data_IF_277376154724
#
_entry.id   IF_277376154724
#
_cell.length_a   1.000
_cell.length_b   1.000
_cell.length_c   1.000
_cell.angle_alpha   90.00
_cell.angle_beta   90.00
_cell.angle_gamma   90.00
#
_symmetry.space_group_name_H-M   'P 1'
#
loop_
_entity.id
_entity.type
_entity.pdbx_description
1 polymer ?
#
# COMPACT_ATOMS: atom_id res chain seq x y z
N UNK A 1 7.80 -12.08 -19.02
CA UNK A 1 7.82 -10.67 -19.61
C UNK A 1 7.55 -10.61 -17.98
N UNK A 2 7.00 -10.07 -17.31
CA UNK A 2 6.84 -9.71 -15.91
C UNK A 2 8.12 -9.00 -15.18
N UNK A 3 9.31 -10.46 -15.06
CA UNK A 3 10.13 -10.70 -14.31
C UNK A 3 11.68 -9.26 -15.00
N UNK A 4 11.72 -9.52 -16.56
CA UNK A 4 12.49 -8.55 -17.31
C UNK A 4 12.00 -7.08 -16.92
N UNK A 5 10.20 -6.81 -16.66
CA UNK A 5 10.01 -5.55 -16.98
C UNK A 5 10.28 -4.87 -15.15
N UNK A 6 10.52 -5.71 -14.39
CA UNK A 6 10.84 -5.34 -13.17
C UNK A 6 12.30 -4.96 -13.24
N UNK A 7 13.05 -6.19 -13.58
CA UNK A 7 14.38 -5.72 -13.89
C UNK A 7 14.53 -4.73 -14.32
N UNK A 8 13.92 -4.02 -15.16
CA UNK A 8 14.60 -3.03 -16.34
C UNK A 8 13.85 -1.54 -15.68
N UNK A 9 12.83 -1.50 -14.73
CA UNK A 9 12.88 -0.71 -14.17
C UNK A 9 13.89 -0.31 -13.01
N UNK A 10 14.20 -1.14 -12.28
CA UNK A 10 14.96 -1.30 -11.28
C UNK A 10 16.33 -0.49 -11.38
N UNK A 11 17.10 -1.52 -13.02
CA UNK A 11 18.13 -0.69 -13.49
C UNK A 11 17.89 0.60 -13.81
N UNK A 12 16.61 1.53 -14.66
CA UNK A 12 16.41 2.87 -14.78
C UNK A 12 16.54 3.72 -13.65
N UNK A 13 15.86 3.24 -12.38
CA UNK A 13 15.88 3.68 -10.93
C UNK A 13 17.36 3.70 -10.61
N UNK A 14 18.30 3.20 -10.76
CA UNK A 14 19.31 2.95 -10.44
C UNK A 14 20.00 3.84 -11.12
N UNK A 15 19.97 4.29 -12.78
CA UNK A 15 20.74 5.30 -13.77
C UNK A 15 20.08 6.72 -13.07
N UNK A 16 18.66 6.60 -13.07
CA UNK A 16 18.35 7.87 -12.91
C UNK A 16 18.73 8.69 -11.15
N UNK A 17 19.00 7.46 -9.88
CA UNK A 17 19.40 7.99 -8.83
C UNK A 17 20.58 8.25 -9.53
N UNK A 18 21.80 7.68 -9.97
CA UNK A 18 22.99 7.97 -10.38
C UNK A 18 23.31 9.24 -11.32
N UNK A 19 21.95 9.72 -12.31
CA UNK A 19 22.31 11.22 -12.59
C UNK A 19 21.55 12.41 -11.69
N UNK A 20 21.18 12.01 -10.58
CA UNK A 20 20.58 13.23 -10.17
C UNK A 20 21.35 13.46 -8.70
N UNK A 21 22.07 12.48 -8.51
CA UNK A 21 23.75 12.60 -7.33
C UNK A 21 24.71 12.88 -8.38
N UNK A 22 25.09 14.09 -7.44
CA UNK A 22 26.45 14.73 -8.33
C UNK A 22 27.22 14.62 -7.32
N UNK A 23 27.90 14.44 -6.31
CA UNK A 23 28.59 14.26 -5.13
C UNK A 23 29.23 12.59 -5.21
N UNK A 24 28.92 11.18 -4.79
CA UNK A 24 29.21 10.53 -4.78
C UNK A 24 28.31 9.57 -5.18
N UNK A 25 28.45 9.00 -6.53
CA UNK A 25 27.62 8.21 -7.47
C UNK A 25 27.88 6.51 -6.55
N UNK A 26 29.23 6.18 -6.73
CA UNK A 26 29.82 4.85 -6.54
C UNK A 26 29.19 4.51 -4.71
N UNK A 27 28.66 5.40 -3.67
CA UNK A 27 28.15 5.60 -2.31
C UNK A 27 26.55 5.58 -3.00
N UNK A 28 25.80 6.42 -3.51
CA UNK A 28 24.61 6.08 -4.23
C UNK A 28 24.37 4.72 -4.60
N UNK A 29 25.42 4.07 -5.90
CA UNK A 29 25.03 2.97 -5.98
C UNK A 29 24.97 1.79 -5.16
N UNK A 30 25.82 1.75 -3.96
CA UNK A 30 25.82 0.74 -3.48
C UNK A 30 24.86 0.68 -2.29
N UNK A 31 23.91 1.69 -2.35
CA UNK A 31 22.61 2.51 -1.58
C UNK A 31 21.63 1.98 -1.60
N UNK A 32 21.71 2.04 -3.19
CA UNK A 32 20.58 1.78 -4.15
C UNK A 32 20.64 0.39 -4.11
N UNK A 33 21.50 -0.56 -4.70
CA UNK A 33 21.86 -2.18 -4.70
C UNK A 33 21.14 -2.43 -2.81
N UNK A 34 22.02 -2.54 -2.28
CA UNK A 34 21.80 -2.13 -0.77
C UNK A 34 19.74 -2.21 -0.32
N UNK A 35 19.41 -1.46 -0.87
CA UNK A 35 18.29 -0.93 -0.76
C UNK A 35 17.18 -1.77 -1.69
N UNK A 36 17.70 -1.94 -2.67
CA UNK A 36 16.69 -3.23 -3.74
C UNK A 36 16.79 -4.29 -2.76
N UNK A 37 17.81 -4.57 -2.55
CA UNK A 37 18.14 -5.99 -1.81
C UNK A 37 17.28 -6.68 -0.81
N UNK A 38 17.60 -5.64 0.58
CA UNK A 38 16.43 -5.69 1.10
C UNK A 38 15.47 -5.28 0.94
N UNK A 39 14.44 -4.72 0.01
CA UNK A 39 13.44 -4.98 -0.44
C UNK A 39 12.92 -6.17 -1.36
N UNK A 40 13.78 -6.52 -1.74
CA UNK A 40 13.34 -7.98 -2.50
C UNK A 40 13.67 -9.26 -0.97
N UNK A 41 14.37 -8.94 -0.39
CA UNK A 41 14.01 -9.89 0.71
C UNK A 41 13.05 -9.84 1.86
N UNK A 42 12.93 -8.69 2.21
CA UNK A 42 11.67 -8.58 3.07
C UNK A 42 10.35 -8.50 2.53
N UNK A 43 10.36 -8.18 1.27
CA UNK A 43 9.01 -8.70 0.51
C UNK A 43 8.87 -10.35 0.41
N UNK A 44 9.51 -10.64 -0.21
CA UNK A 44 9.52 -12.51 0.12
C UNK A 44 9.01 -13.09 1.28
N UNK A 45 10.31 -12.70 2.67
CA UNK A 45 9.92 -13.06 3.72
C UNK A 45 8.76 -12.95 4.38
N UNK A 46 8.06 -11.46 4.13
CA UNK A 46 6.83 -11.50 4.63
C UNK A 46 5.38 -12.57 4.10
N UNK A 47 5.73 -12.45 2.55
CA UNK A 47 4.51 -13.33 1.71
C UNK A 47 5.02 -14.87 2.88
N UNK A 48 6.32 -15.27 2.41
CA UNK A 48 6.63 -16.65 2.92
C UNK A 48 6.27 -16.46 4.34
N UNK A 49 6.24 -15.84 5.41
CA UNK A 49 5.78 -15.93 7.05
C UNK A 49 4.09 -16.06 6.80
N UNK A 50 3.43 -15.51 6.13
CA UNK A 50 2.12 -15.16 6.24
C UNK A 50 1.85 -16.45 5.53
N UNK A 51 2.21 -17.27 4.41
CA UNK A 51 2.15 -18.36 3.62
C UNK A 51 2.52 -19.51 5.17
N UNK A 52 3.16 -19.57 5.99
CA UNK A 52 3.18 -20.32 7.11
C UNK A 52 2.12 -19.98 8.41
N UNK A 53 2.01 -19.28 8.67
CA UNK A 53 1.23 -18.81 9.31
C UNK A 53 -0.35 -19.76 9.00
N UNK A 54 -0.93 -19.50 7.76
CA UNK A 54 -1.46 -20.12 7.04
C UNK A 54 -1.84 -21.06 6.92
N UNK A 55 -0.60 -21.90 6.66
CA UNK A 55 -0.58 -23.68 6.47
C UNK A 55 0.00 -23.98 7.68
N UNK A 56 0.14 -23.74 8.84
CA UNK A 56 0.45 -23.97 10.46
C UNK A 56 1.63 -25.45 10.03
N UNK A 57 2.58 -25.45 8.85
CA UNK A 57 3.32 -26.20 8.85
C UNK A 57 4.34 -25.81 7.95
N UNK A 58 5.66 -25.49 8.57
CA UNK A 58 6.75 -24.92 7.63
C UNK A 58 7.06 -26.07 6.61
N UNK A 59 6.95 -27.01 6.67
CA UNK A 59 7.33 -28.20 5.37
C UNK A 59 6.52 -27.80 4.46
N UNK A 60 5.16 -27.69 4.82
CA UNK A 60 4.51 -27.81 3.83
C UNK A 60 5.02 -26.34 2.92
N UNK A 61 4.79 -25.13 3.62
CA UNK A 61 5.17 -23.77 3.42
C UNK A 61 6.27 -23.74 2.37
N UNK A 62 7.28 -24.85 2.93
CA UNK A 62 8.79 -24.34 1.68
C UNK A 62 8.39 -25.30 0.68
N UNK A 63 7.66 -26.54 0.69
CA UNK A 63 7.45 -26.78 -0.35
C UNK A 63 6.36 -26.02 -1.73
N UNK A 64 5.74 -25.50 -0.91
CA UNK A 64 4.68 -24.62 -1.86
C UNK A 64 5.96 -23.27 -2.27
N UNK A 65 6.72 -23.03 -1.98
CA UNK A 65 7.36 -22.04 -2.04
C UNK A 65 8.48 -22.67 -3.35
N UNK A 66 8.93 -23.39 -2.88
CA UNK A 66 9.65 -24.62 -3.73
C UNK A 66 9.12 -25.05 -4.98
N UNK A 67 7.88 -25.15 -5.14
CA UNK A 67 7.10 -25.19 -6.25
C UNK A 67 6.68 -23.68 -7.55
N UNK A 68 7.23 -22.70 -6.72
CA UNK A 68 6.93 -21.32 -7.03
C UNK A 68 6.10 -20.53 -6.78
N UNK A 69 5.05 -20.88 -6.21
CA UNK A 69 4.01 -19.84 -5.85
C UNK A 69 3.95 -19.65 -4.90
N UNK A 70 4.82 -18.30 -4.65
CA UNK A 70 5.34 -17.09 -4.02
C UNK A 70 4.25 -16.09 -3.94
N UNK A 71 3.89 -15.79 -2.68
CA UNK A 71 3.43 -14.65 -2.51
C UNK A 71 4.41 -13.74 -1.64
N UNK A 72 4.17 -12.19 -2.46
CA UNK A 72 5.09 -11.07 -1.98
C UNK A 72 4.23 -9.97 -0.94
N UNK A 73 5.08 -9.45 -0.44
CA UNK A 73 4.26 -8.27 -0.01
C UNK A 73 4.97 -6.93 0.13
N UNK A 74 4.47 -6.08 -0.90
CA UNK A 74 5.03 -4.58 -1.89
C UNK A 74 5.17 -3.99 -0.76
N UNK A 75 4.16 -3.43 0.28
CA UNK A 75 4.28 -3.00 1.40
C UNK A 75 5.76 -2.99 2.68
N UNK A 76 5.87 -4.61 2.87
CA UNK A 76 7.14 -4.98 3.58
C UNK A 76 8.44 -4.43 2.66
N UNK A 77 8.20 -4.87 1.61
CA UNK A 77 9.32 -4.28 0.55
C UNK A 77 9.94 -2.79 0.56
N UNK A 78 8.87 -1.90 0.23
CA UNK A 78 8.74 -0.79 0.67
C UNK A 78 9.28 -0.06 2.11
N UNK A 79 8.62 -0.44 2.67
CA UNK A 79 9.52 -0.09 4.00
C UNK A 79 10.60 -0.40 4.06
N UNK A 80 11.30 -1.51 3.75
CA UNK A 80 12.82 -2.24 3.76
C UNK A 80 13.33 -1.23 2.90
N UNK A 81 13.19 -0.68 1.96
CA UNK A 81 13.78 0.15 0.84
C UNK A 81 13.97 1.42 1.28
N UNK A 82 12.89 1.80 1.84
CA UNK A 82 12.69 3.50 2.49
C UNK A 82 13.91 3.18 3.70
N UNK A 83 13.30 2.22 4.70
CA UNK A 83 14.65 2.11 6.00
C UNK A 83 15.84 1.85 5.49
N UNK A 84 16.45 1.13 4.82
CA UNK A 84 17.78 0.94 4.05
C UNK A 84 18.48 2.36 3.74
N UNK A 85 17.95 3.09 2.94
CA UNK A 85 17.75 4.51 2.33
C UNK A 85 18.18 4.87 2.93
N UNK A 86 17.62 5.29 4.92
CA UNK A 86 17.36 6.07 5.21
C UNK A 86 18.89 5.83 6.13
N UNK A 87 19.20 4.56 6.72
CA UNK A 87 20.05 4.17 7.73
C UNK A 87 21.66 4.15 6.77
N UNK A 88 21.60 3.85 5.06
CA UNK A 88 22.68 4.22 4.69
C UNK A 88 23.07 5.30 4.46
N UNK A 89 22.32 6.25 3.67
CA UNK A 89 22.20 7.18 2.87
C UNK A 89 21.52 8.82 4.04
N UNK A 90 21.42 8.55 5.00
CA UNK A 90 20.76 10.12 6.04
C UNK A 90 19.26 10.08 5.39
N UNK A 91 18.63 11.07 6.20
CA UNK A 91 17.31 11.57 5.90
C UNK A 91 17.48 12.25 4.44
N UNK A 92 18.32 13.46 4.63
CA UNK A 92 18.18 14.36 3.91
C UNK A 92 18.58 14.31 2.58
N UNK A 93 19.40 13.08 2.03
CA UNK A 93 19.40 12.32 0.94
C UNK A 93 18.36 11.40 0.56
N UNK A 94 17.97 10.92 1.43
CA UNK A 94 16.26 9.79 1.46
C UNK A 94 15.22 10.80 0.76
N UNK A 95 15.20 12.20 1.43
CA UNK A 95 14.09 13.07 1.04
C UNK A 95 14.30 13.67 -0.08
N UNK A 96 15.53 14.00 -1.02
CA UNK A 96 15.74 14.89 -2.14
C UNK A 96 15.82 13.54 -2.90
N UNK A 97 15.73 12.32 -2.58
CA UNK A 97 15.60 10.82 -3.88
C UNK A 97 13.74 10.69 -3.77
N UNK A 98 13.22 11.21 -2.64
CA UNK A 98 11.69 10.59 -2.59
C UNK A 98 11.13 10.69 -3.80
N UNK A 99 10.63 11.62 -4.49
CA UNK A 99 9.85 11.72 -6.20
C UNK A 99 10.38 11.01 -6.90
N UNK A 100 11.62 10.16 -6.58
CA UNK A 100 12.18 9.35 -7.82
C UNK A 100 11.58 7.86 -7.19
N UNK A 101 11.79 7.48 -6.08
CA UNK A 101 11.21 6.49 -5.15
C UNK A 101 9.63 6.13 -5.54
N UNK A 102 8.75 7.05 -5.47
CA UNK A 102 7.04 7.52 -5.91
C UNK A 102 7.13 7.01 -7.41
N UNK A 103 8.24 7.64 -8.22
CA UNK A 103 7.67 7.16 -9.41
C UNK A 103 8.06 5.93 -9.84
N UNK A 104 9.65 5.30 -9.25
CA UNK A 104 9.34 4.01 -9.04
C UNK A 104 8.54 2.94 -8.91
N UNK A 105 7.87 3.45 -7.55
CA UNK A 105 6.35 2.89 -7.25
C UNK A 105 5.55 2.63 -7.89
N UNK A 106 5.03 3.93 -8.85
CA UNK A 106 4.14 4.10 -9.68
C UNK A 106 4.30 2.76 -10.82
N UNK A 107 6.21 2.95 -11.20
CA UNK A 107 5.94 2.23 -12.26
C UNK A 107 6.27 0.73 -12.52
N UNK A 108 6.39 0.23 -10.61
CA UNK A 108 6.19 -0.90 -10.46
C UNK A 108 4.90 -1.39 -10.34
N UNK A 109 4.09 -0.73 -10.12
CA UNK A 109 2.66 -0.87 -10.15
C UNK A 109 1.91 -1.17 -11.52
N UNK A 110 2.27 0.01 -12.16
CA UNK A 110 1.90 -0.27 -13.53
C UNK A 110 2.50 -1.55 -14.44
N UNK A 111 3.52 -2.41 -13.74
CA UNK A 111 4.29 -3.47 -14.43
C UNK A 111 3.71 -4.92 -13.79
N UNK A 112 2.83 -4.71 -13.30
CA UNK A 112 1.76 -5.47 -12.54
C UNK A 112 0.66 -5.98 -13.62
N UNK A 113 0.64 -4.90 -14.98
CA UNK A 113 -0.29 -5.21 -16.27
C UNK A 113 0.49 -6.56 -17.09
N UNK A 114 1.67 -7.04 -16.71
CA UNK A 114 2.30 -8.01 -16.89
C UNK A 114 2.79 -9.54 -16.62
N UNK A 115 1.88 -9.33 -15.22
CA UNK A 115 1.79 -10.49 -14.42
C UNK A 115 0.19 -10.93 -13.53
N UNK A 116 -0.66 -10.95 -14.81
CA UNK A 116 -1.92 -11.27 -14.09
C UNK A 116 -1.97 -12.91 -12.90
N UNK A 117 -2.84 -13.22 -12.15
CA UNK A 117 -3.50 -12.14 -11.62
C UNK A 117 -3.39 -10.59 -10.38
N UNK A 118 -2.14 -10.83 -10.59
CA UNK A 118 -1.47 -9.47 -9.75
C UNK A 118 -2.16 -8.34 -10.28
N UNK A 119 -2.58 -7.30 -9.20
CA UNK A 119 -3.36 -5.91 -9.17
C UNK A 119 -4.76 -6.30 -9.82
N UNK A 120 -5.45 -7.32 -9.68
CA UNK A 120 -6.65 -7.40 -10.55
C UNK A 120 -7.80 -7.12 -9.14
N UNK A 121 -8.98 -6.66 -9.32
CA UNK A 121 -10.17 -6.21 -8.38
C UNK A 121 -11.27 -7.34 -8.81
N UNK A 122 -12.41 -7.06 -8.25
CA UNK A 122 -13.46 -7.68 -8.83
C UNK A 122 -14.04 -7.53 -10.02
N UNK A 123 -14.39 -9.12 -10.26
CA UNK A 123 -15.11 -8.82 -11.83
C UNK A 123 -16.26 -7.79 -11.64
N UNK A 124 -16.34 -7.46 -12.95
CA UNK A 124 -17.43 -5.97 -13.06
C UNK A 124 -18.18 -6.13 -14.61
N UNK A 125 -19.61 -6.17 -14.47
CA UNK A 125 -20.48 -6.09 -15.05
C UNK A 125 -20.98 -5.28 -15.78
N UNK A 126 -21.24 -4.71 -16.96
CA UNK A 126 -21.94 -3.61 -17.38
C UNK A 126 -21.26 -2.14 -16.80
N UNK A 127 -20.08 -2.18 -17.20
CA UNK A 127 -19.38 -0.71 -16.76
C UNK A 127 -19.52 0.16 -18.10
N UNK A 128 -19.89 1.12 -17.44
CA UNK A 128 -19.63 2.70 -18.02
C UNK A 128 -18.57 2.64 -19.35
N UNK A 129 -18.20 2.79 -20.52
CA UNK A 129 -17.40 3.22 -21.60
C UNK A 129 -16.24 4.13 -20.81
N UNK A 130 -16.48 4.96 -19.89
CA UNK A 130 -16.03 6.31 -19.57
C UNK A 130 -15.03 5.67 -18.39
N UNK A 131 -15.50 4.68 -18.10
CA UNK A 131 -14.86 3.27 -16.68
C UNK A 131 -13.82 2.16 -17.56
N UNK A 132 -13.50 1.89 -18.81
CA UNK A 132 -12.64 1.29 -19.66
C UNK A 132 -10.98 1.44 -19.23
N UNK A 133 -10.79 2.36 -18.88
CA UNK A 133 -9.41 2.73 -18.63
C UNK A 133 -8.53 2.04 -16.94
N UNK A 134 -9.78 1.86 -16.62
CA UNK A 134 -9.42 0.96 -15.23
C UNK A 134 -9.98 -0.06 -15.07
N UNK A 135 -10.61 -1.09 -16.52
CA UNK A 135 -10.76 -1.86 -16.50
C UNK A 135 -9.66 -3.05 -17.20
N UNK A 136 -9.43 -4.16 -17.28
CA UNK A 136 -8.87 -5.24 -17.71
C UNK A 136 -9.06 -6.44 -17.81
N UNK A 137 -9.13 -6.98 -18.77
CA UNK A 137 -9.71 -8.75 -18.90
C UNK A 137 -8.80 -9.59 -17.91
N UNK A 138 -9.41 -10.45 -17.46
CA UNK A 138 -8.59 -11.91 -16.53
C UNK A 138 -8.09 -12.79 -17.53
N UNK A 139 -7.49 -14.03 -17.09
CA UNK A 139 -6.84 -15.07 -17.71
C UNK A 139 -8.36 -15.47 -18.56
N UNK A 140 -9.62 -15.66 -18.31
CA UNK A 140 -10.83 -16.05 -18.95
C UNK A 140 -11.63 -14.93 -19.39
N UNK A 141 -11.21 -13.96 -19.84
CA UNK A 141 -11.36 -13.38 -20.47
C UNK A 141 -12.68 -12.15 -20.18
N UNK A 142 -12.76 -12.36 -18.62
CA UNK A 142 -13.78 -11.40 -17.62
C UNK A 142 -13.48 -9.95 -17.59
N UNK A 143 -14.32 -9.26 -17.18
CA UNK A 143 -13.94 -7.77 -17.13
C UNK A 143 -13.36 -7.42 -15.72
N UNK A 144 -12.08 -7.17 -15.37
CA UNK A 144 -11.97 -7.15 -14.06
C UNK A 144 -11.10 -5.74 -13.82
N UNK A 145 -11.60 -4.94 -12.70
CA UNK A 145 -11.15 -3.68 -11.76
C UNK A 145 -9.50 -4.13 -11.87
N UNK A 146 -8.54 -3.01 -12.82
CA UNK A 146 -7.57 -2.99 -12.94
C UNK A 146 -6.61 -2.04 -11.95
N UNK A 147 -6.48 -2.98 -10.54
CA UNK A 147 -6.55 -2.02 -9.38
C UNK A 147 -4.91 -0.68 -9.60
N UNK A 148 -3.73 -1.93 -9.92
CA UNK A 148 -2.67 -1.28 -10.04
C UNK A 148 -3.00 0.21 -10.99
N UNK A 149 -3.51 0.15 -11.66
CA UNK A 149 -3.78 1.75 -12.20
C UNK A 149 -3.99 2.82 -11.33
N UNK A 150 -5.51 2.80 -10.56
CA UNK A 150 -5.24 3.81 -9.42
C UNK A 150 -4.37 3.30 -8.49
N UNK A 151 -3.64 2.78 -8.36
CA UNK A 151 -2.57 2.59 -7.48
C UNK A 151 -1.17 3.42 -8.14
N UNK A 152 -1.09 3.16 -9.08
CA UNK A 152 0.19 3.83 -9.56
C UNK A 152 -0.25 5.12 -10.33
N UNK A 153 -1.58 6.17 -10.10
CA UNK A 153 -1.72 7.20 -10.41
C UNK A 153 -1.91 7.97 -9.07
N UNK A 154 -2.36 7.24 -7.83
CA UNK A 154 -1.95 7.46 -6.56
C UNK A 154 0.17 7.81 -6.19
N UNK A 155 0.38 6.76 -6.95
CA UNK A 155 2.31 7.24 -6.59
C UNK A 155 2.66 8.33 -7.13
N UNK A 156 2.16 8.68 -8.71
CA UNK A 156 2.22 9.67 -9.42
C UNK A 156 2.31 11.12 -9.12
N UNK A 157 1.16 11.04 -8.47
CA UNK A 157 0.23 12.50 -7.15
C UNK A 157 0.95 12.64 -6.37
N UNK A 158 2.00 11.47 -5.46
CA UNK A 158 2.37 11.49 -4.31
C UNK A 158 4.02 12.12 -4.75
N UNK A 159 4.25 11.73 -6.44
CA UNK A 159 5.97 11.72 -6.81
C UNK A 159 6.06 13.89 -7.12
N UNK A 160 4.71 14.00 -7.81
CA UNK A 160 4.62 15.43 -8.02
C UNK A 160 4.38 16.39 -6.91
N UNK A 161 3.80 15.95 -6.29
CA UNK A 161 3.65 16.77 -4.52
C UNK A 161 5.04 16.82 -3.62
N UNK A 162 5.75 15.51 -3.89
CA UNK A 162 7.25 15.19 -3.53
C UNK A 162 8.24 16.55 -3.95
N UNK A 163 8.54 16.58 -5.49
CA UNK A 163 8.93 17.65 -6.25
C UNK A 163 8.46 18.62 -6.08
N UNK A 164 7.22 19.17 -5.68
CA UNK A 164 6.96 20.81 -5.90
C UNK A 164 7.44 20.91 -4.04
N UNK A 165 6.91 20.27 -2.82
CA UNK A 165 7.13 20.06 -1.32
C UNK A 165 8.47 20.46 -1.53
N UNK A 166 9.62 19.03 -2.10
CA UNK A 166 11.22 19.46 -2.12
C UNK A 166 11.56 20.40 -2.48
N UNK A 167 11.29 21.28 -3.26
CA UNK A 167 11.75 22.41 -4.29
C UNK A 167 11.21 23.55 -3.29
N UNK A 168 10.71 23.48 -2.33
CA UNK A 168 10.10 24.20 -1.10
C UNK A 168 10.92 24.02 0.21
N UNK A 169 11.95 23.35 0.53
CA UNK A 169 12.80 22.51 1.21
C UNK A 169 12.10 21.48 2.41
N UNK A 170 10.74 21.24 2.17
CA UNK A 170 9.85 20.80 3.03
C UNK A 170 10.33 19.79 2.86
N UNK A 171 10.19 18.80 4.10
CA UNK A 171 9.88 17.40 4.27
C UNK A 171 9.12 17.23 3.95
N UNK A 172 9.28 15.98 2.75
CA UNK A 172 8.23 15.43 2.05
C UNK A 172 7.50 13.75 2.21
N UNK A 173 8.65 13.05 2.84
CA UNK A 173 8.62 11.58 2.36
C UNK A 173 7.58 10.88 3.58
N UNK A 174 8.10 11.57 4.73
CA UNK A 174 7.34 10.90 6.00
C UNK A 174 5.38 11.42 5.88
N UNK A 175 5.13 12.37 5.54
CA UNK A 175 3.78 13.15 5.16
C UNK A 175 3.25 12.02 4.05
N UNK A 176 3.83 11.95 2.64
CA UNK A 176 3.36 10.82 1.46
C UNK A 176 3.25 9.78 1.84
N UNK A 177 4.17 9.22 2.69
CA UNK A 177 4.16 7.32 3.15
C UNK A 177 3.21 7.49 4.10
N UNK A 178 2.70 8.33 4.99
CA UNK A 178 1.03 8.04 5.82
C UNK A 178 0.29 8.17 4.42
N UNK A 179 0.28 8.89 3.71
CA UNK A 179 -1.54 9.26 2.76
C UNK A 179 -1.32 7.78 1.62
N UNK A 180 -0.06 7.43 1.45
CA UNK A 180 0.19 6.47 0.65
C UNK A 180 -0.51 5.04 1.35
N UNK A 181 0.46 4.69 2.59
CA UNK A 181 -0.27 3.43 3.42
C UNK A 181 -1.68 3.83 3.85
N UNK A 182 -2.21 5.28 4.09
CA UNK A 182 -3.49 5.14 3.94
C UNK A 182 -4.24 4.60 2.85
N UNK A 183 -3.58 5.31 1.52
CA UNK A 183 -4.17 4.51 0.15
C UNK A 183 -4.20 2.99 -0.19
N UNK A 184 -3.17 2.79 0.58
CA UNK A 184 -2.87 1.39 0.43
C UNK A 184 -3.89 0.28 0.88
N UNK A 185 -4.26 0.69 2.00
CA UNK A 185 -5.61 0.21 3.12
C UNK A 185 -7.16 -0.04 2.41
N UNK A 186 -6.98 0.98 1.45
CA UNK A 186 -8.13 1.54 0.60
C UNK A 186 -8.44 0.24 -0.69
N UNK A 187 -6.95 0.53 -1.36
CA UNK A 187 -7.03 -0.09 -2.78
C UNK A 187 -6.79 -2.01 -2.66
N UNK A 188 -6.50 -1.91 -1.13
CA UNK A 188 -6.67 -3.72 -0.83
C UNK A 188 -7.93 -4.31 -0.87
N UNK A 189 -8.90 -3.35 -0.28
CA UNK A 189 -10.29 -4.17 -0.23
C UNK A 189 -10.65 -4.68 -1.37
N UNK A 190 -10.36 -3.63 -2.88
CA UNK A 190 -10.49 -3.83 -4.35
C UNK A 190 -9.82 -5.12 -4.79
N UNK A 191 -8.81 -5.76 -4.30
CA UNK A 191 -8.27 -6.80 -4.76
C UNK A 191 -9.29 -7.77 -4.55
N UNK A 192 -9.02 -8.96 -5.62
CA UNK A 192 -9.22 -10.37 -5.63
C UNK A 192 -8.65 -11.19 -4.85
N UNK A 193 -7.44 -10.82 -4.86
CA UNK A 193 -5.73 -11.99 -4.56
C UNK A 193 -4.85 -11.23 -3.33
N UNK A 194 -5.58 -10.45 -2.14
CA UNK A 194 -4.37 -9.84 -1.60
C UNK A 194 -3.86 -10.89 -0.50
N UNK A 195 -2.87 -10.56 0.08
CA UNK A 195 -2.07 -11.20 0.68
C UNK A 195 -3.17 -11.95 2.14
N UNK A 196 -3.24 -12.40 2.54
CA UNK A 196 -4.59 -12.83 3.43
C UNK A 196 -3.22 -13.76 4.65
N UNK A 197 -3.84 -13.24 5.93
CA UNK A 197 -3.25 -14.10 7.38
C UNK A 197 -4.87 -14.48 8.01
N UNK A 198 -4.86 -15.17 7.39
CA UNK A 198 -6.31 -15.93 7.69
C UNK A 198 -7.03 -15.21 7.22
N UNK A 199 -8.16 -14.24 8.07
CA UNK A 199 -9.54 -13.45 7.34
C UNK A 199 -8.53 -12.59 7.21
N UNK A 200 -7.77 -11.85 7.35
CA UNK A 200 -7.21 -10.06 7.53
C UNK A 200 -6.12 -9.91 6.47
N UNK A 201 -6.31 -9.18 5.82
CA UNK A 201 -5.22 -8.56 4.57
C UNK A 201 -4.13 -7.75 5.18
N UNK A 202 -3.29 -8.84 4.77
CA UNK A 202 -1.73 -8.42 5.81
C UNK A 202 -1.29 -7.29 5.11
N UNK A 203 -1.64 -6.71 4.11
CA UNK A 203 -0.76 -5.16 3.84
C UNK A 203 -1.66 -4.18 4.44
N UNK A 204 -2.92 -4.25 4.62
CA UNK A 204 -3.59 -3.73 5.53
C UNK A 204 -3.17 -3.40 7.05
N UNK A 205 -2.66 -4.42 7.07
CA UNK A 205 -2.37 -4.59 8.57
C UNK A 205 -1.02 -3.78 8.81
N UNK A 206 -0.21 -4.29 7.99
CA UNK A 206 1.14 -3.25 7.99
C UNK A 206 1.45 -1.90 7.68
N UNK A 207 0.21 -1.29 6.47
CA UNK A 207 0.27 -0.25 6.26
C UNK A 207 -0.56 0.92 7.69
N UNK A 208 -1.69 -0.01 8.09
CA UNK A 208 -1.98 0.27 9.80
C UNK A 208 -1.02 0.80 10.90
N UNK A 209 0.09 -0.57 10.69
CA UNK A 209 1.27 -0.16 12.04
C UNK A 209 2.50 0.92 11.48
N UNK A 210 2.29 1.33 10.07
CA UNK A 210 3.02 2.73 9.59
C UNK A 210 2.20 3.84 10.04
N UNK A 211 0.94 3.92 9.84
CA UNK A 211 0.21 4.90 10.31
C UNK A 211 0.48 5.11 12.03
N UNK A 212 -0.02 3.69 12.63
CA UNK A 212 0.10 3.85 14.32
C UNK A 212 1.72 4.38 14.48
N UNK A 213 2.48 3.70 14.13
CA UNK A 213 4.33 4.30 14.04
C UNK A 213 4.26 5.59 14.05
N UNK A 214 3.63 6.68 13.19
CA UNK A 214 3.51 7.78 12.81
C UNK A 214 2.89 8.48 13.57
N UNK A 215 1.79 8.18 14.34
CA UNK A 215 1.18 8.94 15.13
C UNK A 215 1.95 8.69 16.82
N UNK A 216 2.94 7.73 16.77
CA UNK A 216 3.42 7.65 18.25
C UNK A 216 4.07 8.97 18.38
N UNK A 217 3.84 9.01 19.58
CA UNK A 217 4.61 10.17 20.74
C UNK A 217 5.28 10.12 20.98
N UNK A 218 6.68 11.08 19.95
CA UNK A 218 7.91 11.24 20.90
C UNK A 218 8.18 11.26 22.69
N UNK A 219 9.47 11.36 23.16
CA UNK A 219 9.56 11.22 24.34
C UNK A 219 9.16 12.23 24.76
N UNK A 220 9.32 12.81 24.52
CA UNK A 220 9.04 14.71 25.16
C UNK A 220 7.24 14.84 24.85
N UNK A 221 6.77 14.49 24.35
CA UNK A 221 5.26 14.50 23.88
C UNK A 221 4.50 13.60 24.68
N UNK A 222 4.34 12.61 25.21
CA UNK A 222 4.58 11.61 25.88
C UNK A 222 3.31 12.36 27.00
N UNK A 223 3.97 13.12 27.74
CA UNK A 223 3.40 13.93 28.92
C UNK A 223 2.32 14.55 28.53
N UNK A 224 2.45 15.11 27.31
CA UNK A 224 1.26 15.93 27.39
C UNK A 224 -0.19 15.72 26.75
N UNK A 225 -1.02 16.27 27.32
CA UNK A 225 -2.97 16.18 27.18
C UNK A 225 -2.92 15.74 25.44
N UNK A 226 -4.12 14.61 25.15
CA UNK A 226 -4.15 14.68 23.81
C UNK A 226 -3.06 13.64 23.07
N UNK A 227 -1.99 13.41 23.35
CA UNK A 227 -0.48 13.01 22.87
C UNK A 227 -0.82 11.60 22.06
N UNK A 228 -1.70 11.14 23.14
CA UNK A 228 -2.40 9.25 22.71
C UNK A 228 -3.68 9.49 21.54
N UNK A 229 -4.47 10.71 21.69
CA UNK A 229 -5.74 10.38 21.08
C UNK A 229 -5.69 10.19 19.82
N UNK A 230 -4.49 11.14 19.24
CA UNK A 230 -4.02 10.53 17.66
C UNK A 230 -3.74 9.12 17.24
N UNK A 231 -3.31 8.12 18.21
CA UNK A 231 -3.19 6.71 18.24
C UNK A 231 -4.82 6.44 18.18
N UNK A 232 -4.91 6.76 19.64
CA UNK A 232 -6.41 6.49 19.45
C UNK A 232 -7.78 6.46 18.61
N UNK A 233 -7.39 7.47 18.02
CA UNK A 233 -7.95 8.07 16.63
C UNK A 233 -7.98 6.84 14.72
N UNK A 234 -6.89 7.25 15.35
CA UNK A 234 -6.17 5.99 13.64
C UNK A 234 -6.73 4.62 14.34
N UNK A 235 -6.25 3.91 15.44
CA UNK A 235 -7.20 2.68 16.00
C UNK A 235 -8.26 2.19 15.54
N UNK A 236 -9.28 3.32 15.94
CA UNK A 236 -10.57 3.11 16.17
C UNK A 236 -10.97 3.45 14.50
N UNK A 237 -10.35 4.32 13.82
CA UNK A 237 -10.68 4.33 12.41
C UNK A 237 -9.65 2.88 11.27
N UNK A 238 -8.90 2.38 11.85
CA UNK A 238 -8.53 1.10 11.40
C UNK A 238 -9.88 0.02 11.38
N UNK A 239 -10.30 -0.28 13.13
CA UNK A 239 -11.20 -0.96 13.15
C UNK A 239 -12.30 -0.83 12.47
N UNK A 240 -12.54 0.11 12.43
CA UNK A 240 -13.71 0.58 11.68
C UNK A 240 -14.10 0.40 9.89
N UNK A 241 -12.46 0.55 9.64
CA UNK A 241 -12.29 0.15 8.37
C UNK A 241 -12.35 -1.48 8.11
N UNK A 242 -11.82 -2.19 9.47
CA UNK A 242 -12.26 -3.89 9.28
C UNK A 242 -13.81 -4.16 9.39
N UNK A 243 -13.94 -3.62 10.15
CA UNK A 243 -15.87 -3.78 9.93
C UNK A 243 -16.35 -3.28 8.56
N UNK A 244 -15.71 -2.55 7.72
CA UNK A 244 -16.31 -2.09 6.60
C UNK A 244 -15.90 -3.30 5.13
N UNK A 245 -14.58 -3.84 5.63
CA UNK A 245 -14.36 -5.09 4.93
C UNK A 245 -15.01 -6.06 5.30
N UNK A 246 -15.41 -6.63 6.46
CA UNK A 246 -15.93 -7.53 6.66
C UNK A 246 -17.53 -7.49 5.97
N UNK A 247 -18.33 -6.28 5.81
CA UNK A 247 -19.18 -5.91 5.60
C UNK A 247 -19.70 -6.08 3.65
N UNK A 248 -17.98 -5.58 3.02
CA UNK A 248 -18.15 -6.22 1.78
C UNK A 248 -17.79 -7.44 1.52
N UNK A 249 -17.21 -8.10 2.44
CA UNK A 249 -16.90 -10.10 2.05
C UNK A 249 -18.13 -10.13 2.15
N UNK A 250 -18.87 -9.89 3.23
CA UNK A 250 -20.12 -10.73 3.45
C UNK A 250 -21.60 -9.68 3.38
N UNK A 251 -21.93 -9.29 2.43
CA UNK A 251 -22.94 -8.09 2.57
C UNK A 251 -23.93 -8.73 2.45
N UNK A 252 -24.29 -10.39 1.95
CA UNK A 252 -26.03 -10.92 2.48
C UNK A 252 -26.14 -11.11 3.99
N UNK A 253 -25.18 -11.23 4.99
CA UNK A 253 -25.20 -10.71 6.53
C UNK A 253 -26.25 -9.40 6.96
N UNK A 254 -25.42 -8.47 6.09
CA UNK A 254 -26.28 -7.37 6.42
C UNK A 254 -27.41 -7.31 5.45
N UNK A 255 -27.58 -7.24 4.17
CA UNK A 255 -29.11 -7.61 3.59
C UNK A 255 -29.60 -8.39 4.48
N UNK A 256 -29.56 -9.45 4.98
CA UNK A 256 -30.66 -10.61 5.76
C UNK A 256 -30.93 -9.35 7.02
N UNK A 257 -30.27 -8.89 8.03
CA UNK A 257 -30.40 -7.98 8.81
C UNK A 257 -31.66 -6.64 8.32
N UNK A 258 -31.21 -5.94 7.43
CA UNK A 258 -31.53 -4.72 6.97
C UNK A 258 -32.72 -5.60 5.97
N UNK A 259 -33.27 -5.98 5.26
CA UNK A 259 -34.21 -5.99 3.95
C UNK A 259 -35.07 -6.98 5.09
N UNK A 260 -36.61 -6.30 4.20
CA UNK A 260 -37.77 -7.60 4.61
C UNK A 260 -38.78 -8.06 3.36
N UNK A 261 -38.16 -7.76 2.56
CA UNK A 261 -38.56 -8.32 1.00
C UNK A 261 -37.85 -8.83 0.42
N UNK A 262 -37.72 -9.83 -0.39
CA UNK A 262 -36.70 -10.14 -1.59
C UNK A 262 -36.11 -9.26 -2.22
N UNK A 263 -37.09 -8.50 -2.80
CA UNK A 263 -36.39 -7.23 -3.74
C UNK A 263 -35.58 -6.46 -3.16
N UNK A 264 -36.35 -5.90 -1.64
CA UNK A 264 -35.09 -5.21 -1.03
C UNK A 264 -34.00 -6.00 -0.13
N UNK A 265 -33.56 -7.38 -0.09
CA UNK A 265 -32.46 -7.63 -0.21
C UNK A 265 -31.92 -8.16 -1.05
N UNK A 266 -32.07 -8.26 -2.59
CA UNK A 266 -31.06 -8.25 -3.47
C UNK A 266 -30.70 -6.45 -3.59
N UNK A 267 -31.37 -5.75 -3.65
CA UNK A 267 -31.31 -4.23 -3.71
C UNK A 267 -29.98 -4.29 -2.70
N UNK A 268 -30.38 -5.10 -1.31
CA UNK A 268 -28.99 -4.04 0.02
C UNK A 268 -27.88 -4.63 -0.39
N UNK A 269 -27.74 -6.46 -0.70
CA UNK A 269 -26.66 -7.00 -1.16
C UNK A 269 -25.72 -6.21 -2.50
N UNK A 270 -26.23 -5.43 -3.17
CA UNK A 270 -25.81 -5.11 -4.26
C UNK A 270 -25.27 -3.64 -3.66
N UNK A 271 -25.98 -2.67 -3.23
CA UNK A 271 -25.33 -1.39 -2.43
C UNK A 271 -24.58 -1.35 -1.23
N UNK A 272 -24.56 -2.93 -0.67
CA UNK A 272 -23.85 -2.69 0.78
C UNK A 272 -22.38 -2.17 -0.03
N UNK A 273 -21.40 -2.95 -0.84
CA UNK A 273 -20.51 -3.53 -1.05
C UNK A 273 -19.61 -1.91 -1.33
N UNK A 274 -20.83 -1.19 -2.39
CA UNK A 274 -20.47 0.16 -3.33
C UNK A 274 -20.75 0.92 -1.97
N UNK A 275 -21.34 1.27 -0.96
CA UNK A 275 -21.24 2.53 0.10
C UNK A 275 -19.97 1.84 1.26
N UNK A 276 -19.76 0.67 1.49
CA UNK A 276 -18.92 0.25 2.32
C UNK A 276 -17.12 1.09 1.73
N UNK A 277 -17.12 0.68 0.46
CA UNK A 277 -15.95 1.19 -0.63
C UNK A 277 -16.25 2.66 -0.63
N UNK A 278 -17.18 3.28 -0.71
CA UNK A 278 -16.94 5.31 -0.25
C UNK A 278 -16.83 5.11 0.91
N UNK A 279 -17.20 5.14 1.69
CA UNK A 279 -16.95 5.48 3.51
C UNK A 279 -15.51 4.87 3.81
N UNK A 280 -14.94 3.73 3.24
CA UNK A 280 -13.34 3.31 3.65
C UNK A 280 -12.81 4.01 2.55
N UNK A 281 -13.03 4.57 1.41
CA UNK A 281 -12.24 5.67 0.58
C UNK A 281 -12.34 6.88 1.31
N UNK A 282 -13.32 7.45 1.95
CA UNK A 282 -13.02 8.60 2.90
C UNK A 282 -12.10 8.60 4.52
N UNK A 283 -12.76 7.35 4.51
CA UNK A 283 -11.77 6.83 5.96
C UNK A 283 -10.41 6.65 5.99
N UNK A 284 -10.21 6.56 4.67
CA UNK A 284 -8.99 6.30 4.43
C UNK A 284 -7.56 7.38 3.93
N UNK A 285 -8.61 8.72 3.17
CA UNK A 285 -8.22 10.49 3.25
C UNK A 285 -7.82 10.37 4.97
N UNK A 286 -8.76 10.36 5.30
CA UNK A 286 -8.89 11.23 6.86
C UNK A 286 -7.79 10.65 7.59
N UNK A 287 -7.21 9.48 7.63
CA UNK A 287 -6.89 8.54 8.44
C UNK A 287 -5.13 9.13 7.73
N UNK A 288 -5.07 9.05 6.88
CA UNK A 288 -3.09 9.35 5.98
C UNK A 288 -2.99 10.77 6.21
N UNK A 289 -4.09 12.01 6.64
CA UNK A 289 -3.85 13.42 6.58
C UNK A 289 -3.94 13.25 8.43
N UNK A 290 -4.76 12.53 9.40
CA UNK A 290 -4.23 12.75 10.88
C UNK A 290 -2.91 11.93 11.35
N UNK A 291 -2.50 10.75 10.49
CA UNK A 291 -1.34 10.00 10.62
C UNK A 291 0.14 11.03 10.24
N UNK A 292 -0.14 11.88 9.16
CA UNK A 292 0.92 13.00 8.57
C UNK A 292 1.16 14.08 9.58
N UNK A 293 0.07 14.74 9.72
CA UNK A 293 -0.45 15.97 10.96
C UNK A 293 0.43 15.59 12.57
N UNK A 294 -0.07 14.52 12.41
CA UNK A 294 0.56 14.11 13.84
C UNK A 294 1.85 13.62 14.03
N UNK A 295 2.20 12.97 12.95
CA UNK A 295 4.02 12.82 12.71
C UNK A 295 4.86 13.99 12.51
N UNK A 296 4.30 15.55 11.88
CA UNK A 296 4.93 16.65 11.75
C UNK A 296 5.17 17.01 13.20
N UNK A 297 3.78 17.04 13.92
CA UNK A 297 4.11 17.58 15.33
C UNK A 297 5.43 17.08 16.45
N UNK A 298 5.13 15.59 16.09
CA UNK A 298 6.30 14.83 17.01
C UNK A 298 7.77 15.24 16.31
N UNK A 299 8.06 15.38 15.23
CA UNK A 299 9.06 16.02 14.52
C UNK A 299 9.33 17.43 15.16
N UNK A 300 8.71 18.30 15.15
CA UNK A 300 8.63 19.32 15.66
C UNK A 300 8.69 19.58 17.31
N UNK A 301 8.54 19.31 17.85
CA UNK A 301 8.75 18.63 19.18
C UNK A 301 7.28 19.16 20.09
N UNK A 302 6.60 19.82 19.15
CA UNK A 302 5.39 20.29 19.92
C UNK A 302 4.15 19.70 20.25
#
# INVERSE_FOLDING_TARGET
MGRLCFAGIWLLSLAAALVCEKEDKRKTAFVMLAAFAAAAVASVLAGFAVLWADMGSLTAAVQWFSEGRTQHSAVAGSIAFVLTMHCLAGRERTERLAPLFLLLLAALRLSEAFCPPAGLGSELEGVPPAFSPLIREDAYGDPCLAVYRPEAAAALLCALTAAVQGRKGKPTLFPIACRLAAWQIFFENLLTSPLMLGFVRTEQILCLLILLAAAFPGTGMRKKPGAWGWIACIAAMGAVHGLLQFAMDKPYLIAEAAAHTDEGFDAAVAAVPVVCHILAALLSVVMGEIAARAGQRNAEGK
#
